data_IF_571299567805
#
_entry.id   IF_571299567805
#
_cell.length_a   1.000
_cell.length_b   1.000
_cell.length_c   1.000
_cell.angle_alpha   90.00
_cell.angle_beta   90.00
_cell.angle_gamma   90.00
#
_symmetry.space_group_name_H-M   'P 1'
#
loop_
_entity.id
_entity.type
_entity.pdbx_description
1 polymer ?
#
# COMPACT_ATOMS: atom_id res chain seq x y z
N UNK A 1 17.16 -10.47 6.72
CA UNK A 1 17.56 -8.81 7.31
C UNK A 1 17.85 -8.22 5.57
N UNK A 2 18.44 -8.62 4.56
CA UNK A 2 17.95 -7.47 3.43
C UNK A 2 16.58 -6.98 2.77
N UNK A 3 15.63 -8.29 2.71
CA UNK A 3 14.41 -8.09 2.39
C UNK A 3 13.35 -7.00 3.11
N UNK A 4 14.02 -6.97 4.64
CA UNK A 4 13.25 -6.27 5.71
C UNK A 4 13.69 -4.80 5.07
N UNK A 5 14.87 -4.38 5.07
CA UNK A 5 15.62 -3.35 4.69
C UNK A 5 14.84 -2.21 3.71
N UNK A 6 14.95 -3.42 2.11
CA UNK A 6 14.15 -2.77 1.23
C UNK A 6 12.69 -2.19 1.20
N UNK A 7 11.99 -3.07 2.07
CA UNK A 7 10.43 -2.54 2.44
C UNK A 7 10.62 -1.13 3.18
N UNK A 8 11.17 -1.15 4.70
CA UNK A 8 11.33 -0.42 5.06
C UNK A 8 12.54 1.35 4.59
N UNK A 9 13.21 0.98 3.57
CA UNK A 9 13.38 2.25 2.58
C UNK A 9 12.67 2.48 1.78
N UNK A 10 11.83 1.67 1.28
CA UNK A 10 10.38 1.71 0.31
C UNK A 10 9.53 2.66 0.90
N UNK A 11 9.15 2.48 2.16
CA UNK A 11 8.36 2.89 2.84
C UNK A 11 8.45 4.59 3.06
N UNK A 12 9.89 4.50 3.68
CA UNK A 12 10.42 6.03 4.04
C UNK A 12 10.29 6.90 2.75
N UNK A 13 10.90 6.15 1.24
CA UNK A 13 10.78 7.44 0.36
C UNK A 13 9.39 7.69 -0.43
N UNK A 14 8.79 6.15 0.26
CA UNK A 14 7.18 7.17 -0.28
C UNK A 14 6.16 8.31 0.54
N UNK A 15 6.62 7.72 1.97
CA UNK A 15 6.27 8.55 2.83
C UNK A 15 6.78 9.99 2.51
N UNK A 16 8.23 10.04 2.22
CA UNK A 16 9.04 11.62 2.07
C UNK A 16 8.36 12.01 0.34
N UNK A 17 8.68 11.41 -0.30
CA UNK A 17 7.78 11.67 -1.67
C UNK A 17 6.69 12.45 -1.66
N UNK A 18 5.54 11.96 -1.17
CA UNK A 18 4.05 12.14 -0.61
C UNK A 18 4.42 13.39 -0.08
N UNK A 19 4.91 13.66 1.30
CA UNK A 19 4.75 14.52 2.18
C UNK A 19 5.67 15.87 1.44
N UNK A 20 6.34 15.50 0.81
CA UNK A 20 6.93 16.81 -0.06
C UNK A 20 6.63 17.36 -1.18
N UNK A 21 5.60 16.58 -1.80
CA UNK A 21 4.28 16.80 -2.73
C UNK A 21 3.13 17.45 -2.31
N UNK A 22 2.79 17.12 -0.77
CA UNK A 22 1.44 17.62 -0.35
C UNK A 22 1.66 19.07 0.55
N UNK A 23 3.35 19.61 0.55
CA UNK A 23 3.66 20.90 1.00
C UNK A 23 3.91 21.92 -0.39
N UNK A 24 4.66 21.15 -1.31
CA UNK A 24 4.98 21.85 -2.81
C UNK A 24 3.65 22.08 -3.36
N UNK A 25 2.14 21.22 -3.48
CA UNK A 25 1.59 21.81 -4.47
C UNK A 25 0.29 21.77 -3.09
N UNK A 26 0.07 23.71 -2.73
CA UNK A 26 -0.85 23.73 -1.77
C UNK A 26 -2.48 23.89 -2.14
N UNK A 27 -2.25 23.71 -3.35
CA UNK A 27 -3.87 23.44 -3.79
C UNK A 27 -4.82 22.27 -4.41
N UNK A 28 -3.45 21.63 -4.03
CA UNK A 28 -3.65 19.71 -4.20
C UNK A 28 -3.92 19.51 -2.56
N UNK A 29 -2.97 20.17 -1.66
CA UNK A 29 -2.62 19.81 -0.44
C UNK A 29 -3.92 19.20 0.52
N UNK A 30 -3.45 18.11 1.03
CA UNK A 30 -4.84 17.84 1.79
C UNK A 30 -3.97 17.64 4.03
N UNK A 31 -4.76 18.27 5.13
CA UNK A 31 -4.65 18.59 5.94
C UNK A 31 -3.53 16.59 6.61
N UNK A 32 -2.29 17.41 7.10
CA UNK A 32 -1.30 16.26 7.46
C UNK A 32 -1.67 14.95 8.47
N UNK A 33 -2.87 15.46 9.48
CA UNK A 33 -3.43 14.21 9.96
C UNK A 33 -4.04 13.12 8.55
N UNK A 34 -5.20 13.70 7.72
CA UNK A 34 -5.37 13.17 6.86
C UNK A 34 -4.36 12.35 6.14
N UNK A 35 -3.22 12.90 5.93
CA UNK A 35 -1.98 12.26 5.23
C UNK A 35 -1.34 11.24 5.76
N UNK A 36 -1.11 11.41 7.19
CA UNK A 36 -0.93 10.68 8.12
C UNK A 36 -1.99 9.16 8.26
N UNK A 37 -3.28 9.27 8.36
CA UNK A 37 -4.15 8.42 8.43
C UNK A 37 -3.89 7.28 7.00
N UNK A 38 -3.79 7.83 5.99
CA UNK A 38 -3.39 7.38 4.62
C UNK A 38 -2.41 6.57 4.48
N UNK A 39 -1.20 6.97 4.94
CA UNK A 39 -0.15 6.59 5.21
C UNK A 39 -0.04 5.44 5.95
N UNK A 40 -1.04 5.53 6.91
CA UNK A 40 -0.49 4.45 7.66
C UNK A 40 -1.70 3.05 7.15
N UNK A 41 -3.20 3.52 6.78
CA UNK A 41 -4.18 2.05 6.73
C UNK A 41 -3.31 1.73 5.24
N UNK A 42 -2.08 2.30 4.60
CA UNK A 42 -1.72 1.51 3.13
C UNK A 42 -0.80 1.30 3.69
N UNK A 43 0.59 1.03 4.88
CA UNK A 43 1.18 0.69 5.20
C UNK A 43 0.80 -0.18 5.91
N UNK A 44 -0.26 -0.42 7.10
CA UNK A 44 -0.69 -1.95 7.78
C UNK A 44 -1.11 -2.46 6.67
N UNK A 45 -1.91 -2.08 5.91
CA UNK A 45 -2.57 -2.58 4.92
C UNK A 45 -1.34 -4.32 4.01
N UNK A 46 -0.92 -3.17 3.22
CA UNK A 46 0.66 -3.68 2.51
C UNK A 46 1.14 -4.59 2.98
N UNK A 47 1.64 -4.39 4.81
CA UNK A 47 2.46 -5.00 5.21
C UNK A 47 1.73 -6.50 5.68
N UNK A 48 0.49 -6.46 6.24
CA UNK A 48 0.27 -7.87 6.24
C UNK A 48 -0.03 -8.53 5.07
N UNK A 49 -0.40 -8.17 4.14
CA UNK A 49 -0.42 -8.53 2.70
C UNK A 49 0.71 -9.30 2.10
N UNK A 50 1.87 -8.55 2.33
CA UNK A 50 3.31 -9.21 2.14
C UNK A 50 3.90 -9.93 3.08
N UNK A 51 3.11 -10.45 4.53
CA UNK A 51 3.86 -10.83 5.04
C UNK A 51 3.48 -12.57 4.95
N UNK A 52 2.13 -12.32 4.87
CA UNK A 52 1.08 -13.44 4.80
C UNK A 52 1.30 -13.90 3.35
N UNK A 53 1.71 -13.56 2.28
CA UNK A 53 2.08 -13.91 0.98
C UNK A 53 3.83 -14.60 0.93
N UNK A 54 4.12 -13.86 1.93
CA UNK A 54 5.66 -14.41 1.80
C UNK A 54 5.80 -15.68 2.57
N UNK A 55 4.90 -15.77 3.91
CA UNK A 55 4.74 -17.16 4.25
C UNK A 55 4.03 -18.30 3.00
N UNK A 56 3.41 -17.81 2.73
CA UNK A 56 2.92 -18.96 1.50
C UNK A 56 3.71 -18.86 0.22
N UNK A 57 4.86 -18.12 -0.17
CA UNK A 57 5.56 -18.75 -1.17
C UNK A 57 6.87 -19.49 -0.36
N UNK A 58 7.32 -19.32 0.78
CA UNK A 58 7.92 -20.71 1.43
C UNK A 58 7.30 -21.74 1.75
N UNK A 59 6.24 -21.70 1.96
CA UNK A 59 5.81 -23.17 2.22
C UNK A 59 4.73 -23.86 1.40
N UNK A 60 4.03 -23.52 0.41
CA UNK A 60 3.27 -23.58 -0.73
C UNK A 60 3.20 -22.73 -1.98
N UNK A 61 4.19 -22.38 -2.17
CA UNK A 61 4.66 -21.54 -3.47
C UNK A 61 3.07 -21.26 -4.69
N UNK A 62 2.68 -22.91 -4.93
CA UNK A 62 1.68 -22.61 -5.87
C UNK A 62 0.34 -22.68 -5.76
N UNK A 63 0.37 -21.90 -4.08
CA UNK A 63 -1.06 -21.44 -4.09
C UNK A 63 -0.67 -19.70 -4.16
N UNK A 64 0.51 -19.30 -4.04
CA UNK A 64 0.91 -17.93 -3.89
C UNK A 64 0.34 -16.66 -4.59
N UNK A 65 -0.30 -16.87 -5.61
CA UNK A 65 -0.58 -16.32 -6.92
C UNK A 65 -2.70 -15.71 -6.28
N UNK A 66 -2.91 -17.54 -6.01
CA UNK A 66 -4.16 -17.13 -5.35
C UNK A 66 -4.56 -16.88 -4.01
N UNK A 67 -3.80 -16.59 -2.98
CA UNK A 67 -3.28 -16.21 -1.50
C UNK A 67 -3.27 -14.14 -1.36
N UNK A 68 -2.33 -14.21 -2.99
CA UNK A 68 -2.31 -12.84 -3.14
C UNK A 68 -3.28 -11.66 -3.43
N UNK A 69 -4.05 -12.62 -4.36
CA UNK A 69 -5.05 -11.91 -5.13
C UNK A 69 -6.45 -12.06 -4.27
N UNK A 70 -6.79 -12.78 -3.49
CA UNK A 70 -7.46 -13.20 -2.13
C UNK A 70 -7.25 -11.77 -1.13
N UNK A 71 -6.06 -11.41 -0.96
CA UNK A 71 -5.61 -10.66 0.34
C UNK A 71 -5.82 -9.39 -0.41
N UNK A 72 -5.23 -9.63 -1.78
CA UNK A 72 -5.56 -7.59 -2.22
C UNK A 72 -7.08 -7.35 -2.75
N UNK A 73 -8.01 -8.37 -3.23
CA UNK A 73 -9.15 -7.99 -3.01
C UNK A 73 -9.82 -7.43 -1.34
N UNK A 74 -9.30 -8.42 -0.80
CA UNK A 74 -9.56 -8.25 0.96
C UNK A 74 -9.09 -6.56 1.35
N UNK A 75 -7.97 -6.36 0.63
CA UNK A 75 -7.23 -4.85 0.81
C UNK A 75 -7.90 -3.95 0.03
N UNK A 76 -8.60 -4.23 -0.66
CA UNK A 76 -9.48 -3.33 -2.21
C UNK A 76 -10.98 -2.47 -0.43
N UNK A 77 -11.58 -3.62 -0.42
CA UNK A 77 -12.64 -3.95 0.28
C UNK A 77 -12.67 -2.75 1.80
N UNK A 78 -11.41 -3.53 2.26
CA UNK A 78 -11.36 -2.80 3.59
C UNK A 78 -10.92 -1.15 3.09
N UNK A 79 -10.10 -1.22 1.84
CA UNK A 79 -10.30 0.45 1.65
C UNK A 79 -11.59 1.14 1.67
N UNK A 80 -12.19 0.90 1.15
CA UNK A 80 -13.45 1.29 0.79
C UNK A 80 -14.17 1.61 1.90
N UNK A 81 -14.09 0.89 3.15
CA UNK A 81 -14.57 0.70 4.53
C UNK A 81 -13.73 1.92 5.08
N UNK A 82 -12.03 2.21 4.94
CA UNK A 82 -11.73 3.35 5.56
C UNK A 82 -11.32 4.14 4.82
N UNK A 83 -12.04 4.26 3.28
CA UNK A 83 -12.38 5.50 2.66
C UNK A 83 -13.89 6.64 2.91
N UNK A 84 -14.77 5.49 3.29
CA UNK A 84 -16.67 5.81 3.68
C UNK A 84 -17.43 6.70 4.49
N UNK A 85 -16.18 6.60 5.57
CA UNK A 85 -16.18 8.23 6.39
C UNK A 85 -15.85 9.41 5.91
N UNK A 86 -14.93 9.74 4.69
CA UNK A 86 -14.47 10.39 4.43
C UNK A 86 -14.98 11.47 3.30
N UNK A 87 -16.03 10.12 2.94
CA UNK A 87 -16.78 10.67 1.94
C UNK A 87 -18.46 11.12 2.06
N UNK A 88 -18.58 11.20 2.91
CA UNK A 88 -19.90 11.99 3.85
C UNK A 88 -20.22 13.31 3.25
N UNK A 89 -19.45 13.40 2.83
CA UNK A 89 -19.41 15.20 2.04
C UNK A 89 -18.83 15.26 0.68
N UNK A 90 -19.25 15.86 -0.38
CA UNK A 90 -18.65 15.85 -1.70
C UNK A 90 -17.90 17.03 -2.12
N UNK A 91 -16.94 17.34 -0.95
CA UNK A 91 -16.23 19.15 -1.17
C UNK A 91 -14.94 18.28 -1.86
N UNK A 92 -14.06 19.97 -2.23
CA UNK A 92 -12.93 19.33 -2.94
C UNK A 92 -12.12 19.45 -2.03
N UNK A 93 -12.20 18.88 -0.93
CA UNK A 93 -11.29 18.39 -0.13
C UNK A 93 -11.42 16.63 -0.10
N UNK A 94 -12.68 16.06 -0.20
CA UNK A 94 -12.81 15.17 -0.29
C UNK A 94 -12.39 14.55 -1.36
N UNK A 95 -12.37 15.13 -2.96
CA UNK A 95 -11.77 14.48 -4.00
C UNK A 95 -10.40 14.52 -3.85
N UNK A 96 -9.62 15.58 -3.32
CA UNK A 96 -8.47 15.22 -3.18
C UNK A 96 -7.93 14.40 -2.25
N UNK A 97 -8.92 14.19 -0.80
CA UNK A 97 -8.14 12.84 -0.49
C UNK A 97 -8.07 11.69 -1.02
N UNK A 98 -9.63 11.07 -1.95
CA UNK A 98 -9.42 10.07 -2.75
C UNK A 98 -8.70 10.00 -3.80
N UNK A 99 -8.20 10.93 -4.27
CA UNK A 99 -6.96 10.92 -5.16
C UNK A 99 -5.16 10.59 -4.26
N UNK A 100 -5.16 11.04 -3.38
CA UNK A 100 -3.98 10.90 -2.59
C UNK A 100 -4.07 9.34 -2.00
N UNK A 101 -5.34 9.02 -1.73
CA UNK A 101 -5.27 7.70 -1.17
C UNK A 101 -4.84 6.75 -2.45
N UNK A 102 -5.68 7.02 -3.44
CA UNK A 102 -5.82 5.81 -4.62
C UNK A 102 -4.12 5.84 -5.49
N UNK A 103 -2.94 7.39 -5.22
CA UNK A 103 -2.12 7.21 -5.99
C UNK A 103 -1.13 6.38 -4.79
N UNK A 104 -1.29 6.75 -3.44
CA UNK A 104 -0.29 5.75 -2.57
C UNK A 104 -0.71 4.34 -2.66
N UNK A 105 -1.68 3.77 -2.52
CA UNK A 105 -2.34 2.54 -2.63
C UNK A 105 -2.01 1.82 -4.10
N UNK A 106 -1.87 2.39 -5.02
CA UNK A 106 -1.43 2.09 -6.37
C UNK A 106 0.97 1.93 -6.36
N UNK A 107 0.94 2.73 -5.76
CA UNK A 107 2.70 2.93 -5.45
C UNK A 107 2.46 1.64 -4.96
N UNK A 108 2.25 1.33 -3.45
CA UNK A 108 2.23 0.27 -2.53
C UNK A 108 1.76 -0.71 -3.38
N UNK A 109 1.10 -0.94 -4.19
CA UNK A 109 0.73 -1.95 -5.06
C UNK A 109 1.37 -3.01 -6.17
N UNK A 110 2.07 -2.01 -6.59
CA UNK A 110 3.39 -2.04 -7.58
C UNK A 110 4.36 -3.06 -7.20
N UNK A 111 4.41 -2.33 -5.74
CA UNK A 111 5.87 -2.52 -4.98
C UNK A 111 5.39 -4.21 -4.23
N UNK A 112 4.44 -4.10 -3.91
CA UNK A 112 4.15 -5.42 -3.33
C UNK A 112 4.78 -6.90 -4.59
N UNK A 113 3.56 -6.61 -5.54
CA UNK A 113 3.60 -7.39 -6.78
C UNK A 113 5.59 -7.58 -7.09
N UNK A 114 5.85 -6.48 -7.47
CA UNK A 114 7.33 -6.75 -8.26
C UNK A 114 8.31 -7.27 -6.75
N UNK A 115 7.80 -6.95 -5.57
CA UNK A 115 8.91 -7.64 -4.51
C UNK A 115 8.23 -9.09 -4.39
N UNK A 116 7.27 -9.49 -4.32
CA UNK A 116 6.66 -10.57 -4.29
C UNK A 116 7.16 -11.81 -5.35
N UNK A 117 7.22 -11.10 -6.48
CA UNK A 117 7.69 -11.92 -7.78
C UNK A 117 9.29 -11.99 -7.37
N UNK A 118 9.90 -11.20 -6.78
CA UNK A 118 11.31 -11.40 -6.95
C UNK A 118 11.38 -12.55 -5.74
N UNK A 119 10.56 -12.24 -4.69
CA UNK A 119 11.02 -13.88 -3.67
C UNK A 119 10.76 -14.88 -4.32
N UNK A 120 9.32 -15.04 -4.86
CA UNK A 120 8.70 -16.34 -5.29
C UNK A 120 9.46 -16.92 -6.48
N UNK A 121 9.62 -16.63 -7.29
CA UNK A 121 11.18 -16.41 -8.53
C UNK A 121 12.82 -16.90 -7.58
N UNK A 122 12.89 -16.49 -6.79
CA UNK A 122 14.00 -16.98 -5.90
C UNK A 122 13.65 -18.77 -4.93
N UNK A 123 12.66 -18.52 -5.18
CA UNK A 123 12.25 -19.90 -4.43
C UNK A 123 11.86 -21.10 -5.15
N UNK A 124 11.28 -20.93 -6.16
CA UNK A 124 11.45 -21.75 -7.37
C UNK A 124 12.81 -21.87 -8.20
N UNK A 125 13.45 -21.88 -7.79
CA UNK A 125 15.02 -21.83 -8.63
C UNK A 125 15.66 -22.41 -7.75
N UNK A 126 15.17 -22.82 -6.26
CA UNK A 126 16.20 -23.43 -5.16
C UNK A 126 15.35 -25.07 -5.39
#
# INVERSE_FOLDING_TARGET
MKSLFSIAAFILTVFIVHYLFNITFQNASISLKKLIKIQGFVLISTTIVVLITLKVIYTKPDKTGFTYLGLVLFKMVTAIVFLFPFLTDVSNETKKLVVHFFIVLFIYLIYEVVFLLRHLNAEQKK
#
